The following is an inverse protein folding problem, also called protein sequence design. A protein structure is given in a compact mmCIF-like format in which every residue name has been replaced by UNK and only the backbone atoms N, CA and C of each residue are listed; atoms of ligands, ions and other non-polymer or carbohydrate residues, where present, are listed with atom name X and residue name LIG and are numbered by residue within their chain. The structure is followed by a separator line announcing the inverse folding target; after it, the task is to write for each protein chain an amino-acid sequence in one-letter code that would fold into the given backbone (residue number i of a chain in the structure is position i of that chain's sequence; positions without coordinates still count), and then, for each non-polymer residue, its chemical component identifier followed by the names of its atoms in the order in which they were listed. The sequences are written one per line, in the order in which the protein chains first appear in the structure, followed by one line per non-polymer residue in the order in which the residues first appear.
data_IF_360621330647
#
_entry.id   IF_360621330647
#
_cell.length_a   1.000
_cell.length_b   1.000
_cell.length_c   1.000
_cell.angle_alpha   90.00
_cell.angle_beta   90.00
_cell.angle_gamma   90.00
#
_symmetry.space_group_name_H-M   'P 1'
#
loop_
_entity.id
_entity.type
_entity.pdbx_description
1 polymer ?
#
# COMPACT_ATOMS: atom_id res chain seq x y z
N UNK A 1 -4.82 -4.22 -6.58
CA UNK A 1 -4.43 -5.35 -5.07
C UNK A 1 -5.81 -5.31 -4.11
N UNK A 2 -6.45 -6.43 -3.75
CA UNK A 2 -7.94 -6.20 -3.13
C UNK A 2 -6.50 -6.84 -1.18
N UNK A 3 -7.15 -5.73 -0.28
CA UNK A 3 -6.39 -6.04 0.78
C UNK A 3 -7.18 -6.86 2.05
N UNK A 4 -8.29 -7.21 1.84
CA UNK A 4 -9.06 -8.20 2.35
C UNK A 4 -9.64 -9.16 1.24
N UNK A 5 -9.94 -10.39 2.07
CA UNK A 5 -10.68 -11.20 1.57
C UNK A 5 -12.45 -11.41 1.61
N UNK A 6 -12.95 -11.44 0.79
CA UNK A 6 -14.50 -12.32 0.97
C UNK A 6 -14.97 -12.34 2.06
N UNK A 7 -14.27 -14.17 2.73
CA UNK A 7 -14.53 -14.55 3.47
C UNK A 7 -14.39 -14.03 4.84
N UNK A 8 -13.25 -13.26 5.09
CA UNK A 8 -13.04 -12.56 6.10
C UNK A 8 -14.22 -11.15 6.37
N UNK A 9 -14.31 -10.35 5.31
CA UNK A 9 -15.93 -9.54 5.45
C UNK A 9 -16.82 -10.08 5.81
N UNK A 10 -17.06 -11.15 5.18
CA UNK A 10 -18.30 -12.19 5.78
C UNK A 10 -18.27 -12.37 6.79
N UNK A 11 -17.37 -13.10 7.67
CA UNK A 11 -17.09 -13.33 9.39
C UNK A 11 -17.65 -12.01 9.92
N UNK A 12 -16.83 -10.70 9.80
CA UNK A 12 -17.28 -9.91 10.79
C UNK A 12 -18.28 -9.09 10.36
N UNK A 13 -19.02 -9.29 9.44
CA UNK A 13 -20.83 -9.24 9.00
C UNK A 13 -21.71 -10.12 9.34
N UNK A 14 -21.43 -11.32 9.90
CA UNK A 14 -21.70 -12.41 10.57
C UNK A 14 -22.94 -12.98 9.38
N UNK A 15 -22.24 -12.92 7.93
CA UNK A 15 -23.40 -13.25 6.94
C UNK A 15 -22.64 -14.48 6.18
N UNK A 16 -23.75 -15.61 6.14
CA UNK A 16 -23.41 -16.86 5.77
C UNK A 16 -24.00 -16.85 4.18
N UNK A 17 -25.06 -16.47 3.60
CA UNK A 17 -25.94 -16.02 2.44
C UNK A 17 -24.85 -15.46 1.31
N UNK A 18 -25.00 -15.79 0.09
CA UNK A 18 -23.89 -15.36 -1.38
C UNK A 18 -24.81 -14.28 -1.66
N UNK A 19 -26.24 -13.72 -1.89
CA UNK A 19 -26.67 -12.69 -2.73
C UNK A 19 -25.66 -11.77 -2.45
N UNK A 20 -24.99 -11.21 -1.54
CA UNK A 20 -24.28 -10.18 -1.05
C UNK A 20 -22.55 -10.24 -1.99
N UNK A 21 -22.39 -11.09 -2.33
CA UNK A 21 -21.10 -11.71 -2.51
C UNK A 21 -20.52 -10.71 -3.38
N UNK A 22 -21.40 -10.42 -4.65
CA UNK A 22 -20.79 -9.24 -5.67
C UNK A 22 -20.38 -7.93 -5.73
N UNK A 23 -21.78 -7.27 -4.58
CA UNK A 23 -21.24 -6.30 -4.05
C UNK A 23 -20.28 -5.94 -2.81
N UNK A 24 -19.84 -6.91 -2.31
CA UNK A 24 -18.36 -7.01 -1.40
C UNK A 24 -17.20 -7.07 -1.85
N UNK A 25 -17.08 -8.02 -3.12
CA UNK A 25 -16.62 -8.18 -3.86
C UNK A 25 -16.26 -6.49 -4.37
N UNK A 26 -16.79 -6.30 -4.83
CA UNK A 26 -17.05 -4.53 -5.50
C UNK A 26 -16.52 -3.33 -4.54
N UNK A 27 -17.00 -3.58 -3.77
CA UNK A 27 -16.44 -2.98 -2.39
C UNK A 27 -15.19 -3.27 -1.45
N UNK A 28 -14.89 -4.51 -1.65
CA UNK A 28 -13.19 -4.32 -1.52
C UNK A 28 -12.42 -3.79 -2.64
N UNK A 29 -12.91 -3.79 -3.82
CA UNK A 29 -11.65 -3.17 -4.78
C UNK A 29 -11.61 -2.22 -4.38
N UNK A 30 -12.92 -1.43 -4.56
CA UNK A 30 -13.46 0.20 -4.22
C UNK A 30 -12.15 0.59 -2.68
N UNK A 31 -12.50 0.14 -1.84
CA UNK A 31 -11.72 0.20 -0.96
C UNK A 31 -10.49 0.10 -0.74
N UNK A 32 -9.53 -0.88 -1.23
CA UNK A 32 -8.62 -1.19 -1.19
C UNK A 32 -7.97 -0.14 -2.19
N UNK A 33 -8.30 0.11 -3.27
CA UNK A 33 -8.35 1.49 -4.53
C UNK A 33 -8.17 2.86 -3.66
N UNK A 34 -8.83 3.34 -2.76
CA UNK A 34 -8.83 3.97 -2.10
C UNK A 34 -7.42 3.82 -0.88
N UNK A 35 -7.62 3.03 -0.36
CA UNK A 35 -6.25 2.74 1.04
C UNK A 35 -5.02 3.29 0.08
N UNK A 36 -5.07 2.81 -0.85
CA UNK A 36 -3.55 2.80 -2.10
C UNK A 36 -3.48 4.38 -2.42
N UNK A 37 -4.68 5.03 -2.87
CA UNK A 37 -4.68 6.74 -3.28
C UNK A 37 -4.31 7.61 -1.97
N UNK A 38 -5.27 6.96 -0.95
CA UNK A 38 -4.39 7.79 0.00
C UNK A 38 -3.39 7.60 0.59
N UNK A 39 -2.51 6.47 0.82
CA UNK A 39 -1.45 6.60 1.23
C UNK A 39 -0.49 6.62 0.04
N UNK A 40 -0.60 7.11 -0.71
CA UNK A 40 0.34 7.08 -2.06
C UNK A 40 0.91 6.76 -2.56
N UNK A 41 0.83 4.86 -2.39
CA UNK A 41 1.26 3.74 -2.52
C UNK A 41 0.85 2.59 -3.53
N UNK A 42 1.51 2.21 -4.08
CA UNK A 42 1.00 0.89 -4.81
C UNK A 42 1.24 -0.51 -3.52
N UNK A 43 0.35 -1.42 -3.33
CA UNK A 43 0.36 -2.51 -2.17
C UNK A 43 1.05 -3.85 -3.11
N UNK A 44 0.43 -3.81 -3.96
CA UNK A 44 0.96 -5.21 -4.71
C UNK A 44 2.67 -5.57 -5.03
N UNK A 45 2.59 -6.46 -4.65
CA UNK A 45 4.36 -7.13 -5.01
C UNK A 45 4.06 -7.51 -6.17
N UNK A 46 5.15 -6.72 -6.98
CA UNK A 46 5.47 -6.66 -8.60
C UNK A 46 6.82 -6.42 -8.46
N UNK A 47 7.86 -6.10 -9.72
CA UNK A 47 8.89 -5.87 -10.26
C UNK A 47 8.60 -4.10 -10.54
N UNK A 48 9.40 -3.40 -10.04
CA UNK A 48 9.08 -2.10 -10.55
C UNK A 48 10.73 -1.36 -10.75
N UNK A 49 10.43 0.04 -11.60
CA UNK A 49 11.64 0.51 -11.69
C UNK A 49 11.09 1.76 -11.54
N UNK A 50 12.21 2.55 -10.62
CA UNK A 50 12.06 3.37 -10.51
C UNK A 50 13.38 4.59 -10.54
N UNK A 51 12.69 5.58 -10.86
CA UNK A 51 13.99 6.74 -11.38
C UNK A 51 13.92 8.07 -10.49
N UNK A 52 15.02 8.02 -9.79
CA UNK A 52 15.53 8.83 -8.24
C UNK A 52 16.52 9.53 -8.90
N UNK A 53 16.32 11.04 -7.83
CA UNK A 53 17.32 11.72 -7.92
C UNK A 53 18.46 11.43 -7.21
N UNK A 54 19.88 11.93 -8.10
CA UNK A 54 20.84 11.76 -7.31
C UNK A 54 21.19 12.83 -5.96
N UNK A 55 22.57 12.44 -5.69
CA UNK A 55 23.32 13.48 -4.74
C UNK A 55 22.73 12.99 -2.96
N UNK A 56 21.62 12.86 -3.16
CA UNK A 56 21.38 12.22 -1.45
C UNK A 56 21.85 11.10 -0.82
N UNK A 57 21.94 11.18 0.32
CA UNK A 57 22.59 9.88 0.86
C UNK A 57 21.39 8.64 1.36
N UNK A 58 20.60 8.88 0.52
CA UNK A 58 19.42 7.82 0.71
C UNK A 58 18.26 7.91 -0.19
N UNK A 59 18.26 6.30 -1.24
CA UNK A 59 17.17 6.55 -1.86
C UNK A 59 15.68 5.98 -0.89
N UNK A 60 14.66 6.57 -1.17
CA UNK A 60 13.40 6.11 -0.77
C UNK A 60 12.50 5.57 -1.48
N UNK A 61 12.57 3.83 -1.64
CA UNK A 61 11.72 3.23 -2.12
C UNK A 61 10.45 3.16 -2.01
N UNK A 62 9.36 3.22 -3.14
CA UNK A 62 7.76 3.74 -2.59
C UNK A 62 7.07 2.29 -2.81
N UNK A 63 7.87 1.24 -3.42
CA UNK A 63 7.34 -0.23 -3.23
C UNK A 63 7.40 -0.67 -1.93
N UNK A 64 7.19 -0.76 -0.90
CA UNK A 64 7.44 -1.69 0.35
C UNK A 64 6.53 -2.66 0.13
N UNK A 65 6.87 -3.70 1.36
CA UNK A 65 8.25 -3.87 1.77
C UNK A 65 9.10 -4.86 0.62
N UNK A 66 10.61 -4.29 0.30
CA UNK A 66 11.39 -4.97 -0.82
C UNK A 66 11.10 -6.66 -0.45
N UNK A 67 10.93 -7.28 -1.43
CA UNK A 67 10.94 -8.81 -1.10
C UNK A 67 12.79 -9.15 -1.58
N UNK A 68 13.21 -9.79 -0.68
CA UNK A 68 14.56 -10.57 -1.27
C UNK A 68 15.52 -9.46 -0.82
N UNK A 69 16.13 -9.37 -2.27
CA UNK A 69 17.39 -8.03 -2.63
C UNK A 69 16.51 -7.35 -3.65
N UNK A 70 17.22 -5.45 -3.93
CA UNK A 70 17.32 -4.82 -5.03
C UNK A 70 18.46 -6.03 -6.18
N UNK A 71 17.35 -5.79 -7.18
CA UNK A 71 17.75 -6.71 -8.43
C UNK A 71 18.69 -5.90 -9.30
N UNK A 72 19.10 -4.74 -9.18
CA UNK A 72 19.82 -3.47 -10.08
C UNK A 72 19.88 -1.95 -9.47
N UNK A 73 20.89 -1.30 -9.47
CA UNK A 73 20.75 -0.03 -9.68
C UNK A 73 21.89 0.32 -10.29
N UNK A 74 21.22 1.41 -11.31
CA UNK A 74 21.65 2.11 -12.30
C UNK A 74 22.21 3.59 -12.28
N UNK A 75 23.72 3.97 -12.50
CA UNK A 75 24.08 5.83 -12.32
C UNK A 75 24.19 6.07 -13.66
N UNK A 76 23.52 7.08 -14.23
CA UNK A 76 23.79 7.51 -15.29
C UNK A 76 23.97 9.30 -15.09
N UNK A 77 24.42 9.81 -15.85
CA UNK A 77 24.30 11.47 -15.94
C UNK A 77 24.00 12.27 -16.92
N UNK A 78 23.57 10.86 -18.18
CA UNK A 78 23.40 11.56 -19.44
C UNK A 78 21.46 10.95 -19.36
N UNK A 79 20.86 10.53 -18.63
CA UNK A 79 19.94 9.74 -18.72
C UNK A 79 19.78 8.48 -19.87
N UNK A 80 20.89 7.77 -20.03
CA UNK A 80 20.84 6.71 -20.92
C UNK A 80 21.41 5.71 -19.57
N UNK A 81 20.40 4.78 -19.51
CA UNK A 81 20.63 3.81 -18.64
C UNK A 81 20.51 2.95 -18.84
N UNK A 82 21.31 2.15 -20.02
CA UNK A 82 21.77 1.13 -20.56
C UNK A 82 23.16 1.12 -20.82
N UNK A 83 23.91 2.36 -20.78
CA UNK A 83 25.14 2.42 -20.69
C UNK A 83 26.10 2.77 -19.77
N UNK A 84 24.94 3.48 -18.61
CA UNK A 84 25.17 3.50 -17.32
C UNK A 84 25.85 2.35 -16.43
N UNK A 85 26.63 3.13 -15.23
CA UNK A 85 27.32 2.04 -14.68
C UNK A 85 26.73 1.43 -14.05
N UNK A 86 26.79 0.01 -13.64
CA UNK A 86 26.06 -0.57 -12.49
C UNK A 86 26.70 -0.53 -11.73
N UNK A 87 26.02 -0.14 -10.18
CA UNK A 87 26.49 0.08 -8.96
C UNK A 87 26.67 -1.20 -8.12
N UNK A 88 27.53 -1.82 -7.86
CA UNK A 88 27.97 -3.33 -7.23
C UNK A 88 26.76 -3.52 -5.80
N UNK A 89 26.26 -4.16 -5.83
CA UNK A 89 25.60 -4.83 -4.43
C UNK A 89 26.20 -4.89 -3.16
N UNK A 90 27.67 -4.61 -3.09
CA UNK A 90 28.34 -4.35 -1.90
C UNK A 90 28.99 -2.74 -1.57
N UNK A 91 28.36 -2.07 -2.68
CA UNK A 91 28.74 -0.73 -2.33
C UNK A 91 27.42 0.08 -1.95
N UNK A 92 26.10 -0.58 -1.74
CA UNK A 92 24.77 -0.07 -1.25
C UNK A 92 24.21 -0.96 -0.40
N UNK A 93 23.31 -0.88 0.70
CA UNK A 93 22.60 -1.17 1.69
C UNK A 93 21.16 -1.15 1.81
N UNK A 94 20.30 -1.94 1.96
CA UNK A 94 18.65 -1.96 1.94
C UNK A 94 18.59 -1.66 3.74
N UNK A 95 17.83 -0.74 4.02
CA UNK A 95 17.45 -0.38 5.53
C UNK A 95 15.96 -1.57 5.32
N UNK A 96 15.40 -2.41 6.28
CA UNK A 96 14.28 -2.91 6.69
C UNK A 96 13.27 -1.31 6.25
N UNK A 97 13.34 -0.10 6.70
CA UNK A 97 12.54 0.98 6.09
C UNK A 97 12.29 1.27 4.83
N UNK A 98 12.85 0.65 3.88
CA UNK A 98 12.88 0.96 2.56
C UNK A 98 13.85 1.95 1.76
N UNK A 99 14.74 2.04 3.03
CA UNK A 99 15.71 3.09 2.68
C UNK A 99 17.12 2.11 1.69
N UNK A 100 17.81 2.87 0.97
CA UNK A 100 19.00 2.58 0.31
C UNK A 100 19.95 3.27 0.57
N UNK A 101 21.05 2.93 1.43
CA UNK A 101 22.13 3.87 1.80
C UNK A 101 23.43 3.58 0.77
N UNK A 102 24.17 4.16 0.25
CA UNK A 102 25.55 4.45 -0.69
C UNK A 102 26.37 4.55 0.68
N UNK A 103 27.60 3.38 0.11
CA UNK A 103 28.81 3.20 0.89
C UNK A 103 29.75 4.10 0.90
N UNK A 104 29.53 5.00 -0.29
CA UNK A 104 30.93 6.52 -0.03
C UNK A 104 30.06 7.33 0.52
N UNK A 105 28.64 7.36 0.63
CA UNK A 105 28.15 8.45 1.41
C UNK A 105 27.15 8.94 0.92
N UNK A 106 27.22 9.89 -0.60
CA UNK A 106 26.00 10.30 -1.45
C UNK A 106 25.86 9.78 -2.94
N UNK A 107 24.88 9.38 -3.42
CA UNK A 107 24.58 8.54 -4.47
C UNK A 107 25.28 9.73 -5.58
N UNK A 108 25.46 9.24 -6.52
CA UNK A 108 26.19 10.20 -8.08
C UNK A 108 25.09 11.03 -8.32
N UNK A 109 25.60 12.37 -8.30
CA UNK A 109 24.51 13.55 -8.34
C UNK A 109 24.17 14.07 -9.21
N UNK A 110 22.69 14.23 -9.81
CA UNK A 110 22.12 14.37 -11.21
C UNK A 110 20.60 14.21 -11.29
N UNK A 111 19.66 14.47 -11.76
CA UNK A 111 18.56 14.58 -11.72
C UNK A 111 17.74 13.27 -12.59
N UNK A 112 17.31 12.45 -11.64
CA UNK A 112 17.25 11.22 -12.89
C UNK A 112 17.78 10.36 -12.59
N UNK A 113 19.26 10.97 -11.54
CA UNK A 113 20.64 9.50 -12.25
C UNK A 113 20.56 8.58 -12.03
N UNK A 114 19.69 7.81 -11.00
CA UNK A 114 19.40 6.48 -10.84
C UNK A 114 18.35 5.54 -11.19
N UNK A 115 18.35 4.86 -11.73
CA UNK A 115 17.90 3.95 -12.40
C UNK A 115 17.38 2.78 -10.98
N UNK A 116 16.50 2.07 -10.08
CA UNK A 116 16.61 1.38 -9.36
C UNK A 116 15.64 0.11 -9.59
N UNK A 117 16.30 -1.21 -9.77
CA UNK A 117 14.80 -2.34 -10.04
C UNK A 117 14.69 -3.07 -8.96
N UNK A 118 13.86 -3.26 -8.40
CA UNK A 118 13.77 -4.11 -7.11
C UNK A 118 11.90 -4.82 -7.51
N UNK A 119 11.88 -5.86 -6.57
CA UNK A 119 10.30 -6.54 -6.47
C UNK A 119 10.10 -6.03 -5.22
N UNK A 120 9.01 -5.38 -5.12
CA UNK A 120 8.57 -5.20 -3.52
C UNK A 120 7.35 -4.95 -3.53
N UNK A 121 6.13 -4.95 -2.44
CA UNK A 121 4.93 -4.65 -2.21
C UNK A 121 4.39 -6.47 -1.03
N UNK A 122 3.59 -6.31 -1.58
CA UNK A 122 2.60 -7.56 -0.31
C UNK A 122 2.13 -8.84 -1.18
N UNK A 123 1.64 -9.48 -0.81
CA UNK A 123 1.37 -10.96 -1.58
C UNK A 123 0.16 -10.89 -1.71
N UNK A 124 -0.98 -11.12 -2.82
CA UNK A 124 -2.48 -11.44 -2.32
C UNK A 124 -2.91 -12.97 -1.27
N UNK A 125 -3.87 -12.30 -0.75
CA UNK A 125 -4.02 -13.37 0.63
C UNK A 125 -4.70 -14.51 -0.59
N UNK A 126 -3.88 -15.28 -0.52
CA UNK A 126 -3.68 -17.17 -1.06
C UNK A 126 -4.60 -17.68 -0.02
N UNK A 127 -5.87 -17.98 -0.38
CA UNK A 127 -6.63 -19.10 0.13
C UNK A 127 -5.89 -20.75 -0.13
N UNK A 128 -5.46 -21.25 -0.43
CA UNK A 128 -4.53 -22.09 -0.57
C UNK A 128 -3.71 -23.17 0.63
N UNK A 129 -3.89 -24.11 0.33
CA UNK A 129 -3.43 -24.89 1.82
C UNK A 129 -1.84 -24.89 1.98
N UNK A 130 -1.01 -24.32 1.05
CA UNK A 130 0.56 -23.93 1.12
C UNK A 130 0.89 -22.93 0.13
N UNK A 131 1.09 -21.72 1.20
CA UNK A 131 1.44 -20.57 1.04
C UNK A 131 2.48 -20.98 0.04
N UNK A 132 3.08 -19.67 -1.25
CA UNK A 132 4.17 -19.62 -1.94
C UNK A 132 5.42 -19.32 -1.29
N UNK A 133 6.68 -19.85 -1.64
CA UNK A 133 7.92 -19.59 -0.72
C UNK A 133 8.16 -17.60 -0.35
N UNK A 134 8.49 -17.31 0.29
CA UNK A 134 8.26 -16.02 0.88
C UNK A 134 6.83 -15.24 0.99
N UNK A 135 6.55 -16.01 1.38
CA UNK A 135 5.00 -15.29 1.16
C UNK A 135 4.76 -13.90 2.53
N UNK A 136 4.49 -13.17 1.82
CA UNK A 136 4.23 -12.25 3.02
C UNK A 136 3.19 -11.27 3.08
N UNK A 137 1.76 -11.82 3.24
CA UNK A 137 0.36 -10.66 3.13
C UNK A 137 0.45 -9.33 3.61
N UNK A 138 -0.51 -8.64 3.54
CA UNK A 138 -0.71 -7.62 3.84
C UNK A 138 -0.60 -8.03 5.49
N UNK A 139 -0.02 -6.84 6.46
CA UNK A 139 -0.23 -6.92 7.13
C UNK A 139 -1.64 -6.68 8.18
N UNK A 140 -1.84 -7.43 9.18
CA UNK A 140 -2.94 -8.01 10.12
C UNK A 140 -3.65 -6.42 10.24
N UNK A 141 -2.87 -5.13 10.36
CA UNK A 141 -3.62 -4.17 11.06
C UNK A 141 -4.20 -3.39 10.01
N UNK A 142 -3.13 -3.38 8.53
CA UNK A 142 -3.96 -3.31 7.42
C UNK A 142 -5.34 -3.80 6.94
N UNK A 143 -4.71 -5.10 6.77
CA UNK A 143 -5.80 -6.09 6.34
C UNK A 143 -7.33 -5.87 7.35
N UNK A 144 -7.47 -5.70 8.49
CA UNK A 144 -8.85 -5.25 9.45
C UNK A 144 -8.96 -4.15 9.37
N UNK A 145 -8.08 -2.91 8.88
CA UNK A 145 -8.83 -1.14 9.06
C UNK A 145 -9.34 -1.76 7.60
N UNK A 146 -8.85 -2.04 6.03
CA UNK A 146 -9.77 -2.24 4.90
C UNK A 146 -10.98 -3.56 5.29
N UNK A 147 -10.83 -4.20 6.10
CA UNK A 147 -12.10 -5.05 6.55
C UNK A 147 -13.27 -4.20 7.40
N UNK A 148 -13.10 -3.71 8.34
CA UNK A 148 -13.62 -2.47 8.43
C UNK A 148 -14.15 -1.92 7.83
N UNK A 149 -13.45 -0.73 6.90
CA UNK A 149 -14.25 0.24 5.99
C UNK A 149 -14.86 -0.34 4.76
N UNK A 150 -14.71 -1.89 4.55
CA UNK A 150 -15.76 -2.24 3.35
C UNK A 150 -17.09 -2.68 4.34
N UNK A 151 -16.82 -3.12 5.79
CA UNK A 151 -17.92 -3.80 6.78
C UNK A 151 -18.71 -2.21 6.79
N UNK A 152 -18.34 -1.20 7.35
CA UNK A 152 -18.94 -0.01 7.02
C UNK A 152 -20.01 0.63 6.16
N UNK A 153 -18.96 1.08 4.48
CA UNK A 153 -19.62 1.12 3.75
C UNK A 153 -20.80 -0.08 2.96
N UNK A 154 -20.74 -1.28 3.66
CA UNK A 154 -21.59 -2.11 3.17
C UNK A 154 -23.16 -1.94 3.82
N UNK A 155 -22.76 -1.53 5.13
CA UNK A 155 -23.93 -1.12 6.22
C UNK A 155 -24.78 -0.31 5.91
N UNK A 156 -23.59 1.16 5.13
CA UNK A 156 -24.42 2.52 4.50
C UNK A 156 -24.93 2.06 3.13
N UNK A 157 -25.36 1.41 3.08
CA UNK A 157 -25.78 1.40 1.68
C UNK A 157 -27.51 1.60 2.15
N UNK A 158 -27.96 1.37 2.98
CA UNK A 158 -29.12 1.46 3.51
C UNK A 158 -29.69 3.01 3.45
N UNK A 159 -28.25 3.76 4.05
CA UNK A 159 -28.36 5.14 4.70
C UNK A 159 -28.24 6.52 4.01
N UNK A 160 -27.93 5.89 2.98
CA UNK A 160 -26.81 7.28 1.70
C UNK A 160 -27.33 8.33 2.01
N UNK A 161 -26.91 9.03 2.00
CA UNK A 161 -26.84 10.75 2.40
C UNK A 161 -27.71 11.02 3.62
N UNK A 162 -27.83 10.24 4.55
CA UNK A 162 -28.39 10.54 5.83
C UNK A 162 -26.79 11.17 7.05
N UNK A 163 -26.75 12.71 7.05
CA UNK A 163 -25.88 13.23 7.83
C UNK A 163 -25.96 13.28 9.49
N UNK A 164 -27.12 13.55 10.16
CA UNK A 164 -27.80 13.51 11.37
C UNK A 164 -29.12 13.11 11.75
N UNK A 165 -29.27 12.23 12.93
CA UNK A 165 -30.65 11.69 12.87
C UNK A 165 -30.96 12.64 14.56
N UNK A 166 -31.40 13.46 14.71
CA UNK A 166 -31.88 13.83 15.97
C UNK A 166 -32.88 13.68 17.11
N UNK A 167 -32.48 12.84 18.06
CA UNK A 167 -33.53 12.11 18.81
C UNK A 167 -34.13 13.62 20.20
N UNK A 168 -35.11 13.20 20.35
CA UNK A 168 -35.74 14.07 21.63
C UNK A 168 -34.62 13.80 22.81
N UNK A 169 -33.67 12.98 23.44
CA UNK A 169 -32.76 13.04 24.10
C UNK A 169 -31.29 13.54 23.95
N UNK A 170 -30.75 13.81 22.15
CA UNK A 170 -29.77 14.07 22.20
C UNK A 170 -29.41 13.72 20.85
N UNK A 171 -28.46 14.72 19.88
CA UNK A 171 -27.49 14.42 18.27
C UNK A 171 -27.15 13.55 18.64
N UNK A 172 -26.83 12.49 17.39
CA UNK A 172 -26.14 11.43 16.61
C UNK A 172 -25.62 11.91 15.65
N UNK A 173 -24.35 12.20 15.64
CA UNK A 173 -23.57 12.79 14.61
C UNK A 173 -22.75 12.01 14.34
N UNK A 174 -23.53 10.88 12.76
CA UNK A 174 -22.79 10.21 12.11
C UNK A 174 -21.50 11.02 11.19
N UNK A 175 -20.64 10.35 11.05
CA UNK A 175 -19.32 10.28 10.43
C UNK A 175 -19.47 10.57 8.51
N UNK A 176 -19.13 11.77 7.84
CA UNK A 176 -19.57 11.73 6.54
C UNK A 176 -19.42 10.45 5.63
N UNK A 177 -20.30 10.97 4.86
CA UNK A 177 -20.37 9.53 3.87
C UNK A 177 -19.56 9.97 2.29
N UNK A 178 -18.47 9.10 2.55
CA UNK A 178 -17.03 9.19 1.84
C UNK A 178 -15.52 9.41 2.61
N UNK A 179 -15.80 9.74 3.82
CA UNK A 179 -14.45 9.88 4.99
C UNK A 179 -14.10 8.53 5.47
N UNK A 180 -13.14 8.25 5.55
CA UNK A 180 -12.66 6.68 5.95
C UNK A 180 -12.58 6.71 7.36
N UNK A 181 -12.92 5.80 8.39
CA UNK A 181 -13.34 6.11 9.68
C UNK A 181 -12.27 6.15 10.11
N UNK A 182 -11.91 7.00 11.67
CA UNK A 182 -10.30 7.60 12.11
C UNK A 182 -9.98 6.38 12.78
N UNK A 183 -10.59 5.40 12.78
CA UNK A 183 -9.72 4.16 13.31
C UNK A 183 -8.94 3.93 12.16
N UNK A 184 -9.17 3.56 10.94
CA UNK A 184 -8.67 3.71 9.27
C UNK A 184 -8.14 4.14 9.18
N UNK A 185 -8.17 5.96 9.35
CA UNK A 185 -6.95 6.90 9.29
C UNK A 185 -6.37 6.51 9.88
N UNK A 186 -6.33 6.29 11.03
CA UNK A 186 -5.15 6.11 11.77
C UNK A 186 -3.99 5.19 11.74
N UNK A 187 -4.41 4.02 11.25
CA UNK A 187 -3.28 3.05 10.39
C UNK A 187 -3.02 3.38 9.15
N UNK A 188 -3.65 3.55 8.39
CA UNK A 188 -3.16 4.03 6.99
C UNK A 188 -2.16 5.39 7.02
N UNK A 189 -2.28 5.99 7.99
CA UNK A 189 -1.62 7.26 8.06
C UNK A 189 0.39 6.62 8.34
N UNK A 190 0.40 5.14 9.10
CA UNK A 190 1.60 4.72 8.95
C UNK A 190 2.19 4.24 7.96
N UNK A 191 1.34 4.04 6.84
CA UNK A 191 1.75 3.39 5.33
C UNK A 191 1.64 4.63 4.69
N UNK A 192 1.60 5.66 4.70
CA UNK A 192 1.66 6.81 3.36
C UNK A 192 2.59 7.71 3.59
N UNK A 193 3.15 7.23 2.06
CA UNK A 193 4.18 8.01 1.47
C UNK A 193 3.61 9.47 1.34
N UNK A 194 5.16 10.60 1.81
CA UNK A 194 4.03 11.94 2.09
C UNK A 194 5.02 12.45 0.33
N UNK A 195 3.68 12.86 -0.18
CA UNK A 195 4.48 13.36 -1.73
C UNK A 195 5.53 13.67 -1.65
N UNK A 196 6.84 13.56 -2.75
CA UNK A 196 8.06 14.57 -2.77
C UNK A 196 6.93 15.99 -3.63
N UNK A 197 6.93 16.79 -2.85
CA UNK A 197 6.94 18.38 -3.39
C UNK A 197 7.98 18.65 -3.96
#
# INVERSE_FOLDING_TARGET
MNLTTLAKVKTLLELSETDWDGLINELIGAVSERCASYCNRDFENKSRVEYQDGGGRYLYLRGLPVVGSISSIYGSDTWEWSSGDLIDAGEYYLHASGMVGYRYGAWPYGPKALKVTYTGGYFVFDAGPKPPEGYNPPPDGLEMAARTQVAYDFNRRKDVGLESVSFPDGTIQKVSSGEFLPSVKAVLNRYRIRPHG
#
